data_IF_937456491862
#
_entry.id   IF_937456491862
#
_cell.length_a   1.000
_cell.length_b   1.000
_cell.length_c   1.000
_cell.angle_alpha   90.00
_cell.angle_beta   90.00
_cell.angle_gamma   90.00
#
_symmetry.space_group_name_H-M   'P 1'
#
loop_
_entity.id
_entity.type
_entity.pdbx_description
1 polymer ?
#
# COMPACT_ATOMS: atom_id res chain seq x y z
N UNK A 1 1.84 -6.19 10.21
CA UNK A 1 1.18 -5.51 9.27
C UNK A 1 0.56 -3.48 9.78
N UNK A 2 -0.39 -4.13 10.63
CA UNK A 2 -0.58 -2.69 11.31
C UNK A 2 0.32 -1.21 11.00
N UNK A 3 1.22 -1.78 11.87
CA UNK A 3 2.58 -0.85 12.45
C UNK A 3 3.27 -0.18 11.07
N UNK A 4 3.81 -1.78 10.28
CA UNK A 4 4.16 -1.10 8.60
C UNK A 4 3.67 -0.19 7.88
N UNK A 5 2.17 -0.56 7.66
CA UNK A 5 1.42 0.42 6.42
C UNK A 5 0.72 1.80 7.55
N UNK A 6 0.88 1.94 8.56
CA UNK A 6 0.69 2.64 9.85
C UNK A 6 -0.97 2.77 9.72
N UNK A 7 -1.80 1.63 10.24
CA UNK A 7 -3.29 1.19 9.91
C UNK A 7 -3.46 2.16 11.56
N UNK A 8 -4.09 3.17 11.57
CA UNK A 8 -4.93 3.47 12.31
C UNK A 8 -6.30 2.30 13.06
N UNK A 9 -6.08 1.80 13.64
CA UNK A 9 -7.53 0.91 14.33
C UNK A 9 -6.85 0.63 15.34
N UNK A 10 -8.59 0.87 16.59
CA UNK A 10 -8.49 0.69 17.89
C UNK A 10 -7.54 -1.04 18.29
N UNK A 11 -7.66 -1.58 17.18
CA UNK A 11 -7.58 -3.17 17.56
C UNK A 11 -7.35 -4.34 15.93
N UNK A 12 -6.33 -5.07 15.94
CA UNK A 12 -6.15 -6.22 15.25
C UNK A 12 -7.84 -6.87 14.86
N UNK A 13 -8.47 -6.65 15.78
CA UNK A 13 -9.94 -7.33 15.86
C UNK A 13 -11.26 -6.42 15.20
N UNK A 14 -10.65 -5.39 15.24
CA UNK A 14 -11.66 -4.45 14.12
C UNK A 14 -11.97 -4.81 13.14
N UNK A 15 -13.40 -4.54 12.75
CA UNK A 15 -13.83 -4.79 11.31
C UNK A 15 -13.46 -3.97 10.28
N UNK A 16 -13.02 -3.96 9.16
CA UNK A 16 -12.06 -3.18 8.27
C UNK A 16 -13.28 -2.18 7.96
N UNK A 17 -14.50 -2.26 7.64
CA UNK A 17 -15.59 -1.63 7.17
C UNK A 17 -16.29 -0.16 8.20
N UNK A 18 -15.70 -0.18 9.28
CA UNK A 18 -15.79 0.56 10.18
C UNK A 18 -14.80 1.67 10.23
N UNK A 19 -13.14 1.69 9.67
CA UNK A 19 -12.08 2.22 9.05
C UNK A 19 -12.58 2.96 8.63
N UNK A 20 -12.08 4.36 8.40
CA UNK A 20 -11.72 5.46 7.90
C UNK A 20 -10.89 4.92 6.01
N UNK A 21 -11.17 5.40 4.90
CA UNK A 21 -11.44 4.53 3.56
C UNK A 21 -9.61 4.70 3.06
N UNK A 22 -8.71 5.79 4.09
CA UNK A 22 -7.45 5.44 3.62
C UNK A 22 -6.82 4.34 4.64
N UNK A 23 -7.52 3.98 5.78
CA UNK A 23 -7.23 2.93 6.91
C UNK A 23 -7.91 1.47 6.11
N UNK A 24 -8.63 1.49 5.47
CA UNK A 24 -9.49 0.57 4.47
C UNK A 24 -8.38 0.02 3.10
N UNK A 25 -8.31 0.74 2.54
CA UNK A 25 -6.95 0.77 1.52
C UNK A 25 -5.67 0.55 2.08
N UNK A 26 -5.31 1.11 2.86
CA UNK A 26 -4.06 0.58 3.39
C UNK A 26 -3.60 -0.89 4.20
N UNK A 27 -4.92 -1.11 4.52
CA UNK A 27 -5.24 -3.01 5.14
C UNK A 27 -5.83 -3.99 3.88
N UNK A 28 -6.29 -3.52 2.56
CA UNK A 28 -6.64 -3.90 1.00
C UNK A 28 -4.38 -4.15 0.74
N UNK A 29 -3.88 -3.25 0.85
CA UNK A 29 -2.24 -3.37 0.23
C UNK A 29 -1.49 -4.37 1.15
N UNK A 30 -2.12 -4.20 2.40
CA UNK A 30 -1.29 -5.56 3.82
C UNK A 30 -1.50 -6.90 2.90
N UNK A 31 -2.87 -6.66 2.74
CA UNK A 31 -3.32 -8.51 2.44
C UNK A 31 -2.65 -8.92 1.41
N UNK A 32 -2.29 -8.14 0.45
CA UNK A 32 -1.34 -8.54 -0.86
C UNK A 32 -0.18 -8.78 -0.94
N UNK A 33 0.81 -7.84 -0.03
CA UNK A 33 1.59 -8.44 0.90
C UNK A 33 2.13 -9.01 1.31
N UNK A 34 0.87 -9.85 2.09
CA UNK A 34 0.97 -10.91 3.05
C UNK A 34 0.94 -11.84 1.88
N UNK A 35 0.64 -11.87 0.91
CA UNK A 35 0.12 -13.02 -0.20
C UNK A 35 1.67 -13.14 -1.20
N UNK A 36 2.68 -12.53 -0.82
CA UNK A 36 3.72 -12.56 -1.39
C UNK A 36 3.38 -12.38 -3.37
N UNK A 37 2.58 -11.32 -3.39
CA UNK A 37 2.61 -11.22 -5.20
C UNK A 37 3.36 -10.90 -5.88
N UNK A 38 3.74 -11.28 -6.57
CA UNK A 38 4.64 -10.57 -7.58
C UNK A 38 4.38 -9.18 -8.36
N UNK A 39 2.97 -8.70 -8.79
CA UNK A 39 2.92 -8.07 -9.54
C UNK A 39 1.56 -6.90 -8.35
N UNK A 40 1.81 -5.62 -8.68
CA UNK A 40 0.69 -5.35 -7.53
C UNK A 40 0.42 -3.91 -8.50
N UNK A 41 -1.15 -3.77 -8.73
CA UNK A 41 -1.60 -2.71 -9.73
C UNK A 41 -2.64 -2.04 -8.99
N UNK A 42 -2.40 -1.18 -9.26
CA UNK A 42 -3.28 0.42 -8.41
C UNK A 42 -3.98 1.04 -9.61
N UNK A 43 -5.31 0.63 -8.99
CA UNK A 43 -6.28 1.71 -10.22
C UNK A 43 -7.07 2.72 -8.73
N UNK A 44 -6.84 4.08 -9.20
CA UNK A 44 -7.21 5.31 -8.50
C UNK A 44 -7.12 5.09 -7.11
N UNK A 45 -5.83 4.67 -6.65
CA UNK A 45 -5.41 3.72 -4.94
C UNK A 45 -5.63 5.30 -3.68
N UNK A 46 -6.44 6.57 -4.31
CA UNK A 46 -6.63 7.41 -3.51
C UNK A 46 -8.24 7.74 -3.75
N UNK A 47 -8.91 7.59 -4.36
CA UNK A 47 -10.07 7.92 -4.85
C UNK A 47 -11.19 7.97 -3.56
N UNK A 48 -11.22 7.09 -2.55
CA UNK A 48 -12.04 7.35 -1.12
C UNK A 48 -10.93 8.26 0.09
N UNK A 49 -9.70 8.57 -0.21
CA UNK A 49 -9.01 8.67 1.03
C UNK A 49 -9.31 10.21 0.76
N UNK A 50 -9.15 11.03 1.60
CA UNK A 50 -9.48 12.59 1.98
C UNK A 50 -8.59 13.28 2.87
N UNK A 51 -8.06 14.54 2.20
CA UNK A 51 -7.18 15.46 3.41
C UNK A 51 -5.91 14.72 3.03
N UNK A 52 -5.09 15.04 4.33
CA UNK A 52 -3.30 14.81 3.92
C UNK A 52 -3.08 13.04 3.86
N UNK A 53 -4.11 12.38 4.10
CA UNK A 53 -4.06 10.90 4.17
C UNK A 53 -3.61 10.48 2.66
N UNK A 54 -3.64 11.18 1.65
CA UNK A 54 -3.36 10.79 0.15
C UNK A 54 -1.91 10.67 -0.06
N UNK A 55 -0.76 11.61 0.69
CA UNK A 55 0.41 11.61 0.71
C UNK A 55 0.77 10.45 0.98
N UNK A 56 0.59 10.27 2.24
CA UNK A 56 0.79 8.67 3.22
C UNK A 56 0.49 7.49 2.30
N UNK A 57 -0.78 7.04 1.94
CA UNK A 57 -0.46 6.30 0.77
C UNK A 57 0.42 6.23 -0.26
N UNK A 58 0.73 7.60 -0.85
CA UNK A 58 2.17 7.68 -1.70
C UNK A 58 3.10 7.42 -1.16
N UNK A 59 3.47 7.70 0.05
CA UNK A 59 4.50 7.07 0.35
C UNK A 59 4.91 5.72 1.12
N UNK A 60 3.96 5.13 1.47
CA UNK A 60 3.63 3.55 0.92
C UNK A 60 3.97 3.00 -0.06
N UNK A 61 3.15 3.32 -1.41
CA UNK A 61 3.52 2.88 -2.15
C UNK A 61 4.87 3.09 -3.01
N UNK A 62 5.48 4.02 -2.94
CA UNK A 62 6.76 4.56 -3.04
C UNK A 62 8.09 3.58 -1.98
N UNK A 63 7.57 3.18 -0.85
CA UNK A 63 8.39 2.53 -0.14
C UNK A 63 8.25 1.16 -0.27
N UNK A 64 7.48 0.90 -1.07
CA UNK A 64 7.14 -0.64 -1.12
C UNK A 64 8.07 -0.96 -2.59
N UNK A 65 7.89 0.19 -3.15
CA UNK A 65 8.10 0.44 -4.79
C UNK A 65 10.11 0.38 -4.45
N UNK A 66 10.20 1.03 -3.25
CA UNK A 66 12.00 0.64 -3.24
C UNK A 66 12.10 -0.52 -2.71
N UNK A 67 11.68 -1.23 -1.55
CA UNK A 67 11.82 -2.25 -0.81
C UNK A 67 11.84 -3.39 -2.21
N UNK A 68 10.93 -3.26 -3.04
CA UNK A 68 10.98 -4.40 -3.93
C UNK A 68 11.74 -4.33 -4.84
N UNK A 69 12.43 -2.92 -5.41
CA UNK A 69 13.21 -2.62 -6.22
C UNK A 69 14.70 -3.48 -5.80
N UNK A 70 14.71 -3.23 -4.73
CA UNK A 70 15.95 -4.00 -3.84
C UNK A 70 16.01 -5.69 -4.38
N UNK A 71 14.36 -5.90 -4.10
CA UNK A 71 14.24 -7.58 -4.17
C UNK A 71 14.40 -7.97 -5.96
N UNK A 72 13.98 -7.01 -6.46
CA UNK A 72 13.26 -7.06 -8.31
C UNK A 72 14.62 -6.56 -9.36
N UNK A 73 15.68 -6.01 -8.46
CA UNK A 73 16.82 -5.86 -9.29
C UNK A 73 17.57 -7.07 -9.79
N UNK A 74 17.30 -8.71 -9.03
CA UNK A 74 17.51 -9.93 -9.69
C UNK A 74 16.30 -10.40 -11.02
N UNK A 75 15.80 -9.51 -11.15
CA UNK A 75 14.39 -9.91 -12.36
C UNK A 75 14.46 -8.70 -13.69
N UNK A 76 15.18 -8.85 -14.89
CA UNK A 76 14.70 -8.08 -15.92
C UNK A 76 14.14 -6.80 -16.51
N UNK A 77 12.87 -7.45 -16.12
CA UNK A 77 11.47 -7.54 -16.86
C UNK A 77 11.06 -6.23 -16.88
N UNK A 78 10.17 -5.73 -15.42
CA UNK A 78 9.67 -4.59 -15.06
C UNK A 78 10.41 -3.33 -14.86
N UNK A 79 10.63 -2.10 -15.28
CA UNK A 79 10.91 -0.45 -14.69
C UNK A 79 9.64 -0.27 -14.96
N UNK A 80 8.82 0.00 -13.78
CA UNK A 80 7.64 0.87 -14.10
C UNK A 80 7.99 2.15 -14.12
N UNK A 81 7.32 3.11 -14.86
CA UNK A 81 7.35 4.85 -15.04
C UNK A 81 7.26 5.58 -13.87
N UNK A 82 8.31 6.20 -13.38
CA UNK A 82 8.46 6.90 -12.11
C UNK A 82 7.29 7.93 -12.58
N UNK A 83 5.57 8.23 -12.50
CA UNK A 83 5.30 9.21 -12.35
C UNK A 83 5.48 10.48 -12.04
N UNK A 84 5.67 11.57 -12.52
CA UNK A 84 6.37 12.69 -11.87
C UNK A 84 5.80 13.39 -10.81
#
# INVERSE_FOLDING_TARGET
MIKLLHIFTPSANTQITSLSGGNQQKCIVGKWLYVDSDILIFDEPTREIHGGAKEEMYKIINNLRKQRKSDWTRSPAYRLPVCP
#
